data_IF_245404908549
#
_entry.id   IF_245404908549
#
_cell.length_a   1.000
_cell.length_b   1.000
_cell.length_c   1.000
_cell.angle_alpha   90.00
_cell.angle_beta   90.00
_cell.angle_gamma   90.00
#
_symmetry.space_group_name_H-M   'P 1'
#
loop_
_entity.id
_entity.type
_entity.pdbx_description
1 polymer ?
#
# COMPACT_ATOMS: atom_id res chain seq x y z
N UNK A 1 -11.36 5.01 32.22
CA UNK A 1 -10.85 3.48 31.63
C UNK A 1 -11.97 2.28 31.40
N UNK A 2 -11.91 1.40 30.73
CA UNK A 2 -12.83 0.35 30.45
C UNK A 2 -13.69 0.61 29.36
N UNK A 3 -13.66 -0.36 28.51
CA UNK A 3 -14.51 -1.08 27.98
C UNK A 3 -15.23 -1.14 26.44
N UNK A 4 -14.74 -1.44 25.30
CA UNK A 4 -15.11 -1.96 23.99
C UNK A 4 -13.91 -2.56 23.73
N UNK A 5 -14.09 -3.93 24.51
CA UNK A 5 -13.42 -5.47 24.02
C UNK A 5 -14.68 -6.30 23.03
N UNK A 6 -15.22 -6.00 22.16
CA UNK A 6 -16.09 -6.53 21.31
C UNK A 6 -15.90 -6.42 19.93
N UNK A 7 -15.06 -6.28 19.24
CA UNK A 7 -15.04 -6.80 17.73
C UNK A 7 -14.71 -8.16 17.37
N UNK A 8 -15.50 -9.07 17.97
CA UNK A 8 -15.86 -10.70 17.13
C UNK A 8 -16.95 -11.03 17.25
N UNK A 9 -17.91 -11.30 15.99
CA UNK A 9 -18.13 -11.55 14.94
C UNK A 9 -19.14 -11.20 14.18
N UNK A 10 -18.88 -11.18 12.25
CA UNK A 10 -19.19 -11.48 11.70
C UNK A 10 -18.94 -10.92 10.36
N UNK A 11 -18.76 -12.00 9.07
CA UNK A 11 -18.46 -11.92 7.93
C UNK A 11 -17.61 -10.46 7.38
N UNK A 12 -16.84 -11.33 6.64
CA UNK A 12 -16.07 -11.06 5.53
C UNK A 12 -15.55 -9.44 5.60
N UNK A 13 -13.97 -9.55 5.68
CA UNK A 13 -13.48 -8.62 5.18
C UNK A 13 -12.61 -8.05 6.43
N UNK A 14 -11.27 -8.13 6.15
CA UNK A 14 -10.46 -7.27 6.85
C UNK A 14 -10.60 -5.84 6.87
N UNK A 15 -11.00 -5.31 8.14
CA UNK A 15 -11.09 -3.92 8.45
C UNK A 15 -9.82 -2.76 7.65
N UNK A 16 -9.88 -3.02 6.79
CA UNK A 16 -8.90 -2.28 5.89
C UNK A 16 -8.86 -0.76 6.14
N UNK A 17 -10.10 -0.18 6.61
CA UNK A 17 -9.96 1.39 7.08
C UNK A 17 -9.91 1.76 8.59
N UNK A 18 -9.65 0.59 9.33
CA UNK A 18 -8.94 0.33 10.48
C UNK A 18 -7.40 0.25 10.74
N UNK A 19 -6.72 -0.36 9.78
CA UNK A 19 -5.45 -0.66 9.37
C UNK A 19 -5.00 0.36 8.92
N UNK A 20 -5.83 1.09 7.92
CA UNK A 20 -4.95 2.41 7.20
C UNK A 20 -5.00 3.29 8.18
N UNK A 21 -5.91 3.56 9.42
CA UNK A 21 -5.86 4.61 10.32
C UNK A 21 -4.71 4.46 11.37
N UNK A 22 -4.53 3.23 11.36
CA UNK A 22 -3.45 2.97 12.21
C UNK A 22 -1.90 3.89 11.87
N UNK A 23 -1.80 2.82 10.39
CA UNK A 23 -0.42 3.83 9.96
C UNK A 23 -0.67 4.64 9.53
N UNK A 24 -1.70 5.91 9.22
CA UNK A 24 -1.83 7.83 8.98
C UNK A 24 -1.42 7.71 10.47
N UNK A 25 -1.83 7.27 11.40
CA UNK A 25 -1.43 7.67 13.04
C UNK A 25 0.04 7.59 13.20
N UNK A 26 0.82 6.43 12.66
CA UNK A 26 2.01 6.12 12.94
C UNK A 26 3.13 7.03 12.25
N UNK A 27 2.81 7.99 10.89
CA UNK A 27 3.08 8.67 9.66
C UNK A 27 3.21 10.37 10.11
N UNK A 28 2.45 10.35 10.85
CA UNK A 28 2.05 11.67 11.25
C UNK A 28 3.32 12.71 11.95
N UNK A 29 4.61 12.26 12.06
CA UNK A 29 5.40 12.86 13.10
C UNK A 29 6.67 12.90 12.51
N UNK A 30 6.82 13.06 10.97
CA UNK A 30 8.37 13.43 10.95
C UNK A 30 8.65 13.41 9.54
N UNK A 31 8.26 14.57 8.29
CA UNK A 31 8.61 14.42 6.91
C UNK A 31 9.13 13.48 6.38
N UNK A 32 8.90 12.08 6.50
CA UNK A 32 9.54 11.20 6.30
C UNK A 32 9.14 10.48 4.80
N UNK A 33 9.66 9.71 4.21
CA UNK A 33 9.44 8.93 3.01
C UNK A 33 7.95 8.59 3.00
N UNK A 34 7.45 7.85 3.98
CA UNK A 34 5.74 7.28 4.33
C UNK A 34 4.67 8.65 3.87
N UNK A 35 5.19 10.16 4.47
CA UNK A 35 4.21 10.64 4.33
C UNK A 35 3.75 11.29 3.06
N UNK A 36 5.18 11.11 1.57
CA UNK A 36 4.92 11.16 0.68
C UNK A 36 4.15 10.36 0.23
N UNK A 37 4.29 8.89 0.16
CA UNK A 37 3.61 7.96 -0.09
C UNK A 37 2.00 7.71 0.31
N UNK A 38 1.71 8.06 1.49
CA UNK A 38 0.03 8.66 1.93
C UNK A 38 -0.78 9.48 1.30
N UNK A 39 0.19 10.60 1.12
CA UNK A 39 -0.17 11.93 0.16
C UNK A 39 -0.46 11.24 -1.23
N UNK A 40 0.27 10.74 -1.96
CA UNK A 40 -0.50 9.96 -3.00
C UNK A 40 -1.35 8.95 -2.99
N UNK A 41 -1.16 8.14 -2.28
CA UNK A 41 -2.60 7.42 -1.56
C UNK A 41 -3.76 8.23 -1.59
N UNK A 42 -4.11 9.06 -0.83
CA UNK A 42 -4.60 9.98 -0.18
C UNK A 42 -5.37 10.73 -2.01
N UNK A 43 -4.81 11.25 -2.62
CA UNK A 43 -4.79 11.85 -3.87
C UNK A 43 -5.57 10.56 -4.93
N UNK A 44 -5.25 9.33 -4.72
CA UNK A 44 -5.66 8.07 -5.77
C UNK A 44 -7.15 7.91 -5.13
N UNK A 45 -7.21 8.53 -4.02
CA UNK A 45 -8.62 7.89 -3.28
C UNK A 45 -9.65 8.93 -3.75
N UNK A 46 -8.69 10.34 -3.76
CA UNK A 46 -9.96 11.14 -4.35
C UNK A 46 -9.99 12.13 -5.41
N UNK A 47 -8.80 11.74 -6.10
CA UNK A 47 -8.67 12.10 -7.57
C UNK A 47 -8.66 10.92 -8.81
N UNK A 48 -8.67 9.57 -7.87
CA UNK A 48 -8.63 8.70 -8.97
C UNK A 48 -7.08 8.04 -9.04
N UNK A 49 -7.20 6.81 -9.34
CA UNK A 49 -5.22 5.78 -9.37
C UNK A 49 -4.53 6.56 -10.27
N UNK A 50 -5.17 7.01 -11.40
CA UNK A 50 -3.68 7.77 -12.33
C UNK A 50 -3.31 9.11 -11.82
N UNK A 51 -4.26 10.07 -10.98
CA UNK A 51 -3.69 10.81 -10.19
C UNK A 51 -2.68 10.52 -8.90
N UNK A 52 -3.50 9.50 -8.40
CA UNK A 52 -2.31 9.19 -6.84
C UNK A 52 -0.51 8.66 -8.02
N UNK A 53 -0.84 7.50 -8.91
CA UNK A 53 -0.01 7.09 -9.55
C UNK A 53 0.78 8.11 -10.40
N UNK A 54 0.45 9.12 -10.78
CA UNK A 54 1.50 10.25 -11.01
C UNK A 54 2.39 10.84 -10.16
N UNK A 55 1.62 11.32 -8.52
CA UNK A 55 2.14 11.92 -7.73
C UNK A 55 3.48 10.61 -6.98
N UNK A 56 2.78 9.34 -6.90
CA UNK A 56 4.38 8.53 -6.59
C UNK A 56 5.61 8.29 -7.33
N UNK A 57 4.95 8.94 -8.90
CA UNK A 57 6.28 8.83 -10.02
C UNK A 57 6.72 10.02 -9.56
N UNK A 58 6.31 11.18 -9.42
CA UNK A 58 7.06 12.28 -8.77
C UNK A 58 8.12 12.30 -7.90
N UNK A 59 7.58 10.91 -6.88
CA UNK A 59 8.09 10.89 -5.69
C UNK A 59 9.69 9.60 -5.89
N UNK A 60 9.26 9.27 -7.05
CA UNK A 60 10.55 7.66 -7.85
C UNK A 60 11.78 8.44 -7.99
N UNK A 61 12.37 9.70 -7.89
CA UNK A 61 13.42 10.07 -8.27
C UNK A 61 14.29 10.18 -7.02
N UNK A 62 13.51 10.23 -5.28
CA UNK A 62 14.21 9.89 -4.46
C UNK A 62 14.83 8.54 -4.37
N UNK A 63 16.11 8.09 -4.25
CA UNK A 63 17.06 6.66 -3.75
C UNK A 63 15.94 6.39 -2.92
N UNK A 64 15.98 6.98 -2.05
CA UNK A 64 15.43 5.90 -0.56
C UNK A 64 13.94 5.37 -0.68
N UNK A 65 13.32 5.73 -1.60
CA UNK A 65 12.05 5.42 -2.00
C UNK A 65 11.88 4.36 -2.80
N UNK A 66 13.71 3.89 -3.34
CA UNK A 66 13.03 2.62 -4.68
C UNK A 66 13.80 1.59 -3.45
N UNK A 67 14.38 1.90 -2.01
CA UNK A 67 14.57 0.91 -0.88
C UNK A 67 13.39 0.80 -0.09
N UNK A 68 12.15 1.84 -0.35
CA UNK A 68 11.69 1.53 0.99
C UNK A 68 10.39 0.52 0.16
N UNK A 69 10.00 -0.65 0.97
CA UNK A 69 9.50 -1.32 0.36
C UNK A 69 7.42 -0.99 0.16
N UNK A 70 7.17 -0.08 0.87
CA UNK A 70 5.20 0.33 1.35
C UNK A 70 5.58 1.48 -0.39
N UNK A 71 6.59 2.17 -1.17
CA UNK A 71 6.27 2.63 -2.30
C UNK A 71 5.93 1.78 -3.21
N UNK A 72 7.10 0.54 -3.07
CA UNK A 72 6.48 -0.29 -4.17
C UNK A 72 4.90 -0.84 -4.28
N UNK A 73 5.03 -1.29 -3.06
CA UNK A 73 2.99 -1.96 -2.62
C UNK A 73 2.17 -0.71 -3.16
N UNK A 74 2.40 0.43 -2.70
CA UNK A 74 1.28 1.57 -3.40
C UNK A 74 0.93 1.75 -4.61
N UNK A 75 2.31 1.35 -5.23
CA UNK A 75 3.02 1.74 -6.58
C UNK A 75 2.04 0.27 -7.37
N UNK A 76 2.28 -0.58 -6.69
CA UNK A 76 1.32 -2.21 -7.46
C UNK A 76 0.20 -2.22 -7.28
N UNK A 77 -0.90 -1.82 -6.17
CA UNK A 77 -2.06 -1.72 -6.05
C UNK A 77 -2.46 -0.77 -7.27
N UNK A 78 -1.88 0.54 -7.01
CA UNK A 78 -2.61 1.21 -8.62
C UNK A 78 -2.71 1.11 -9.26
N UNK A 79 -1.80 0.54 -10.23
CA UNK A 79 -0.96 -0.31 -11.36
C UNK A 79 -2.49 -0.95 -11.67
N UNK A 80 -2.85 -2.02 -10.26
CA UNK A 80 -3.59 -2.58 -10.30
C UNK A 80 -5.12 -2.35 -10.75
N UNK A 81 -5.29 -1.54 -9.80
CA UNK A 81 -6.87 -0.81 -10.25
C UNK A 81 -7.09 -0.25 -11.47
N UNK A 82 -5.51 0.14 -12.16
CA UNK A 82 -6.19 0.66 -13.70
C UNK A 82 -5.90 -0.25 -14.62
N UNK A 83 -5.69 -1.66 -14.19
CA UNK A 83 -5.68 -2.83 -15.25
C UNK A 83 -4.27 -2.97 -15.59
N UNK A 84 -2.93 -2.07 -15.39
CA UNK A 84 -1.83 -2.17 -15.77
C UNK A 84 -1.07 -3.72 -15.00
N UNK A 85 -1.34 -4.71 -15.27
CA UNK A 85 -1.30 -6.16 -14.73
C UNK A 85 0.14 -6.07 -14.32
N UNK A 86 1.08 -6.09 -15.47
CA UNK A 86 2.46 -6.53 -15.79
C UNK A 86 3.41 -5.44 -15.29
N UNK A 87 2.61 -4.35 -14.77
CA UNK A 87 4.04 -3.29 -14.42
C UNK A 87 3.47 -3.70 -12.37
N UNK A 88 2.13 -3.68 -12.50
CA UNK A 88 1.64 -4.08 -11.40
C UNK A 88 2.22 -5.40 -10.14
N UNK A 89 2.48 -6.76 -11.48
CA UNK A 89 3.72 -7.75 -10.77
C UNK A 89 4.78 -7.16 -10.70
N UNK A 90 4.85 -6.51 -11.46
CA UNK A 90 6.63 -6.08 -11.24
C UNK A 90 6.88 -5.38 -9.96
N UNK A 91 6.18 -4.54 -9.76
CA UNK A 91 5.99 -3.54 -8.19
C UNK A 91 5.95 -4.20 -7.26
N UNK A 92 4.90 -5.17 -7.08
CA UNK A 92 4.87 -6.36 -6.23
C UNK A 92 6.23 -7.30 -6.22
N UNK A 93 6.73 -7.68 -7.13
CA UNK A 93 8.11 -8.23 -7.13
C UNK A 93 9.09 -7.35 -5.85
N UNK A 94 9.18 -5.99 -6.52
CA UNK A 94 9.74 -5.17 -5.83
C UNK A 94 9.88 -5.29 -4.27
N UNK A 95 8.64 -5.09 -3.59
CA UNK A 95 7.86 -5.13 -2.30
C UNK A 95 8.33 -6.33 -1.48
N UNK A 96 8.12 -7.19 -2.58
CA UNK A 96 8.24 -8.70 -1.89
C UNK A 96 9.90 -8.99 -1.36
N UNK A 97 10.39 -8.60 -2.72
CA UNK A 97 11.94 -8.86 -2.15
C UNK A 97 12.73 -7.58 -1.19
N UNK A 98 11.77 -6.42 -0.97
CA UNK A 98 12.41 -5.64 0.46
C UNK A 98 11.34 -6.12 1.98
N UNK A 99 10.69 -6.91 1.38
CA UNK A 99 10.01 -7.27 2.96
C UNK A 99 11.06 -8.37 3.70
N UNK A 100 11.26 -7.77 5.20
CA UNK A 100 11.53 -8.87 5.95
C UNK A 100 10.54 -9.74 6.67
N UNK A 101 9.31 -9.21 6.93
CA UNK A 101 8.36 -9.79 7.78
C UNK A 101 7.82 -10.87 6.76
N UNK A 102 8.06 -12.11 7.54
CA UNK A 102 7.53 -13.20 6.59
C UNK A 102 5.24 -12.88 6.38
N UNK A 103 4.88 -12.68 7.16
CA UNK A 103 3.63 -12.50 7.06
C UNK A 103 3.18 -11.51 6.22
N UNK A 104 4.06 -10.32 6.14
CA UNK A 104 3.84 -9.09 5.00
C UNK A 104 4.36 -9.39 3.80
N UNK A 105 5.48 -10.08 3.89
CA UNK A 105 5.42 -10.81 2.27
C UNK A 105 4.52 -11.73 1.48
N UNK A 106 3.89 -12.88 2.81
CA UNK A 106 3.22 -14.21 2.42
C UNK A 106 1.94 -12.62 1.86
N UNK A 107 1.51 -11.76 2.25
CA UNK A 107 0.55 -10.91 1.98
C UNK A 107 0.60 -10.40 1.22
N UNK A 108 1.73 -10.16 0.68
CA UNK A 108 1.70 -9.09 -0.81
C UNK A 108 1.84 -10.24 -2.29
N UNK A 109 2.70 -10.95 -2.09
CA UNK A 109 2.54 -12.30 -2.68
C UNK A 109 0.92 -12.76 -3.06
N UNK A 110 0.24 -13.31 -2.37
CA UNK A 110 -1.62 -13.15 -2.05
C UNK A 110 -1.99 -12.36 -2.90
N UNK A 111 -1.61 -10.54 -2.72
CA UNK A 111 -1.84 -9.74 -3.84
C UNK A 111 -1.74 -9.86 -5.02
N UNK A 112 -0.25 -9.88 -5.62
CA UNK A 112 0.08 -10.25 -6.81
C UNK A 112 -0.21 -11.34 -7.27
N UNK A 113 -0.91 -12.89 -6.73
CA UNK A 113 -1.35 -13.74 -7.07
C UNK A 113 -2.66 -13.62 -7.86
N UNK A 114 -3.49 -12.65 -7.51
CA UNK A 114 -4.89 -12.56 -7.90
C UNK A 114 -4.90 -11.27 -9.03
N UNK A 115 -3.66 -10.69 -9.54
CA UNK A 115 -3.73 -10.14 -10.67
C UNK A 115 -3.58 -11.38 -11.82
N UNK A 116 -3.19 -12.55 -11.74
CA UNK A 116 -3.10 -13.23 -12.55
C UNK A 116 -4.09 -14.16 -12.69
N UNK A 117 -5.22 -14.41 -11.51
CA UNK A 117 -6.29 -15.36 -11.61
C UNK A 117 -7.63 -14.87 -12.06
N UNK A 118 -7.67 -13.59 -12.58
CA UNK A 118 -8.90 -12.35 -12.56
C UNK A 118 -8.67 -13.02 -14.44
#
# INVERSE_FOLDING_TARGET
VQSAHTARRRGSGTDWAAIRQLYDALLAVAGSPVVAINRAVAIAETEGATAGLAALYVLGEDKRLQEYQPYWAARAGLLARLGNVKQAAQAYDQAIGLERDPALRRFLQGEKAKLVGG
#
